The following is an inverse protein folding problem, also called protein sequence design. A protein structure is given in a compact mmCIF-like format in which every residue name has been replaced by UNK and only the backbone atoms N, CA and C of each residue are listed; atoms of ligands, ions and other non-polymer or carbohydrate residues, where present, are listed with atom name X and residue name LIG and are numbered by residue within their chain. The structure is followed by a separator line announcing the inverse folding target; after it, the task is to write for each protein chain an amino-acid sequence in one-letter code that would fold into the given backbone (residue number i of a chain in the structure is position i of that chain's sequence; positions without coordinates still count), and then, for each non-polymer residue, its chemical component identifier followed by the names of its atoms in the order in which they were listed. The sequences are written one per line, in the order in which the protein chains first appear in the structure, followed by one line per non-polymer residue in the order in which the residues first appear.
data_IF_590468085214
#
_entry.id   IF_590468085214
#
_cell.length_a   1.000
_cell.length_b   1.000
_cell.length_c   1.000
_cell.angle_alpha   90.00
_cell.angle_beta   90.00
_cell.angle_gamma   90.00
#
_symmetry.space_group_name_H-M   'P 1'
#
loop_
_entity.id
_entity.type
_entity.pdbx_description
1 polymer ?
#
# COMPACT_ATOMS: atom_id res chain seq x y z
N UNK A 1 3.47 -0.77 5.55
CA UNK A 1 3.04 -2.40 5.14
C UNK A 1 2.19 -2.36 4.01
N UNK A 2 2.15 -3.16 2.94
CA UNK A 2 1.19 -2.97 1.92
C UNK A 2 0.03 -4.21 1.76
N UNK A 3 -0.81 -4.36 1.48
CA UNK A 3 -2.48 -5.32 1.52
C UNK A 3 -2.07 -6.64 1.77
N UNK A 4 -0.43 -7.09 1.13
CA UNK A 4 0.08 -8.52 0.77
C UNK A 4 0.16 -8.97 2.47
N UNK A 5 0.45 -7.83 3.40
CA UNK A 5 0.80 -8.05 4.85
C UNK A 5 2.14 -9.17 5.20
N UNK A 6 3.07 -9.03 4.04
CA UNK A 6 4.29 -9.96 3.87
C UNK A 6 5.64 -9.02 4.82
N UNK A 7 5.52 -7.95 4.94
CA UNK A 7 6.90 -7.35 5.41
C UNK A 7 6.19 -5.52 5.61
N UNK A 8 6.52 -5.14 6.47
CA UNK A 8 6.93 -3.84 7.21
C UNK A 8 8.17 -2.99 6.41
N UNK A 9 8.13 -2.18 4.99
CA UNK A 9 9.02 -1.65 4.61
C UNK A 9 9.17 0.07 5.21
N UNK A 10 10.66 -0.06 5.13
CA UNK A 10 10.81 1.28 5.94
C UNK A 10 12.02 2.00 5.01
N UNK A 11 11.52 3.16 4.03
CA UNK A 11 12.78 3.80 3.48
C UNK A 11 13.64 5.34 4.60
N UNK A 12 14.65 5.39 4.44
CA UNK A 12 15.27 6.57 4.89
C UNK A 12 15.42 7.11 3.96
N UNK A 13 14.81 8.88 3.98
CA UNK A 13 15.04 9.38 2.46
C UNK A 13 15.20 10.80 2.85
N UNK A 14 16.47 11.45 2.44
CA UNK A 14 16.35 12.76 2.20
C UNK A 14 15.88 13.53 1.49
N UNK A 15 14.92 14.39 1.70
CA UNK A 15 14.39 15.51 0.53
C UNK A 15 14.81 16.88 0.98
N UNK A 16 16.27 16.98 1.51
CA UNK A 16 16.62 18.12 1.07
C UNK A 16 16.61 18.63 -0.10
N UNK A 17 17.50 17.76 -0.70
CA UNK A 17 17.37 18.09 -2.22
C UNK A 17 15.67 18.29 -3.22
N UNK A 18 15.58 18.80 -4.43
CA UNK A 18 14.59 19.02 -5.53
C UNK A 18 14.06 17.21 -5.21
N UNK A 19 15.33 16.71 -5.63
CA UNK A 19 15.10 15.00 -6.35
C UNK A 19 15.13 14.24 -4.62
N UNK A 20 14.01 13.15 -4.68
CA UNK A 20 14.46 12.75 -3.68
C UNK A 20 15.41 11.59 -3.40
N UNK A 21 16.40 11.64 -2.56
CA UNK A 21 17.15 10.45 -2.61
C UNK A 21 17.38 9.47 -1.30
N UNK A 22 16.80 8.17 -1.77
CA UNK A 22 16.47 7.09 -0.82
C UNK A 22 18.61 6.80 -0.18
N UNK A 23 18.54 6.75 0.79
CA UNK A 23 19.78 6.89 1.41
C UNK A 23 19.63 5.24 1.72
N UNK A 24 18.81 4.42 2.58
CA UNK A 24 18.66 3.34 3.07
C UNK A 24 17.28 2.55 3.02
N UNK A 25 17.33 1.04 2.74
CA UNK A 25 15.89 0.74 3.14
C UNK A 25 15.80 -0.30 4.35
N UNK A 26 14.97 -1.05 4.71
CA UNK A 26 14.59 -1.67 5.74
C UNK A 26 13.76 -2.83 5.48
N UNK A 27 13.35 -3.71 5.19
CA UNK A 27 12.11 -4.69 5.36
C UNK A 27 12.07 -5.71 6.60
N UNK A 28 11.09 -5.86 7.53
CA UNK A 28 10.66 -6.62 8.65
C UNK A 28 9.14 -7.25 8.41
N UNK A 29 10.02 -8.96 8.55
CA UNK A 29 8.56 -10.21 8.01
C UNK A 29 7.88 -9.23 9.42
N UNK A 30 6.63 -9.60 9.09
CA UNK A 30 5.20 -9.88 9.37
C UNK A 30 3.87 -10.87 8.91
N UNK A 31 5.06 -11.67 8.02
CA UNK A 31 4.08 -12.80 8.00
C UNK A 31 3.37 -13.70 8.40
N UNK A 32 3.98 -13.88 10.10
CA UNK A 32 3.27 -14.17 11.29
C UNK A 32 2.03 -13.92 11.50
N UNK A 33 1.85 -12.25 11.50
CA UNK A 33 0.44 -11.28 11.51
C UNK A 33 -0.57 -11.40 10.53
N UNK A 34 0.11 -12.17 9.21
CA UNK A 34 -0.96 -12.29 7.86
C UNK A 34 -2.14 -12.75 8.00
N UNK A 35 -2.38 -13.83 8.99
CA UNK A 35 -3.67 -14.62 9.12
C UNK A 35 -4.81 -13.80 9.94
N UNK A 36 -4.32 -12.88 10.47
CA UNK A 36 -4.72 -12.14 11.77
C UNK A 36 -5.48 -10.84 11.06
N UNK A 37 -4.40 -9.97 10.28
CA UNK A 37 -4.49 -9.17 9.65
C UNK A 37 -6.14 -9.60 8.51
N UNK A 38 -5.99 -10.90 7.84
CA UNK A 38 -7.02 -11.29 6.93
C UNK A 38 -8.18 -11.60 7.39
N UNK A 39 -7.78 -12.52 8.62
CA UNK A 39 -9.07 -12.46 9.59
C UNK A 39 -10.28 -11.39 10.12
N UNK A 40 -9.80 -10.02 10.18
CA UNK A 40 -10.37 -8.48 10.45
C UNK A 40 -10.98 -8.41 9.15
N UNK A 41 -10.31 -8.93 7.45
CA UNK A 41 -11.08 -8.63 6.87
C UNK A 41 -12.39 -9.14 6.25
N UNK A 42 -12.71 -9.55 7.24
CA UNK A 42 -13.89 -10.72 7.16
C UNK A 42 -14.33 -10.61 8.35
N UNK A 43 -16.50 -10.87 8.61
CA UNK A 43 -16.95 -11.33 9.81
C UNK A 43 -16.09 -11.83 10.90
N UNK A 44 -16.39 -11.83 12.39
CA UNK A 44 -15.21 -12.66 13.14
C UNK A 44 -15.94 -12.21 14.28
N UNK A 45 -16.08 -13.29 15.53
CA UNK A 45 -15.78 -13.02 16.56
C UNK A 45 -14.74 -11.45 17.52
N UNK A 46 -15.56 -10.74 18.61
CA UNK A 46 -14.31 -9.69 18.78
C UNK A 46 -13.93 -9.24 17.60
N UNK A 47 -14.19 -8.67 16.70
CA UNK A 47 -12.97 -7.88 15.75
C UNK A 47 -12.35 -6.70 16.38
N UNK A 48 -13.55 -5.98 17.21
CA UNK A 48 -12.82 -4.66 17.95
C UNK A 48 -11.62 -4.71 19.00
N UNK A 49 -11.79 -6.16 19.42
CA UNK A 49 -10.58 -6.17 20.58
C UNK A 49 -9.44 -6.19 19.67
N UNK A 50 -9.71 -7.54 18.91
CA UNK A 50 -8.30 -7.89 18.25
C UNK A 50 -7.84 -6.79 17.09
N UNK A 51 -8.78 -6.20 16.52
CA UNK A 51 -8.13 -5.35 15.67
C UNK A 51 -7.84 -3.92 16.48
N UNK A 52 -7.97 -3.89 17.82
CA UNK A 52 -7.50 -2.99 18.64
C UNK A 52 -5.40 -3.51 19.35
N UNK A 53 -5.82 -5.10 19.72
CA UNK A 53 -4.50 -6.15 19.76
C UNK A 53 -3.58 -5.92 18.72
N UNK A 54 -4.11 -6.39 17.41
CA UNK A 54 -3.45 -5.85 16.27
C UNK A 54 -2.66 -4.74 16.30
N UNK A 55 -3.50 -3.58 16.21
CA UNK A 55 -3.05 -1.78 16.09
C UNK A 55 -1.91 -1.83 16.75
N UNK A 56 -1.75 -2.22 18.37
CA UNK A 56 -1.19 -1.97 19.09
C UNK A 56 0.32 -2.77 18.78
N UNK A 57 0.44 -4.24 18.32
CA UNK A 57 1.22 -4.68 17.73
C UNK A 57 1.80 -4.54 16.94
N UNK A 58 1.96 -3.81 16.06
CA UNK A 58 1.97 -3.32 14.61
C UNK A 58 2.44 -2.28 15.03
N UNK A 59 1.94 -1.17 15.94
CA UNK A 59 2.74 0.28 16.41
C UNK A 59 4.14 -0.65 16.79
N UNK A 60 3.99 -1.44 17.47
CA UNK A 60 5.66 -1.79 18.27
C UNK A 60 6.30 -2.22 17.03
N UNK A 61 5.94 -3.30 15.88
CA UNK A 61 6.64 -3.72 14.29
C UNK A 61 7.33 -2.61 13.86
N UNK A 62 6.63 -1.83 13.42
CA UNK A 62 6.75 -0.29 13.39
C UNK A 62 7.68 0.50 13.94
N UNK A 63 7.71 0.89 14.78
CA UNK A 63 8.49 1.11 15.76
C UNK A 63 10.01 0.46 15.76
N UNK A 64 10.02 -0.87 15.81
CA UNK A 64 11.22 -1.83 15.88
C UNK A 64 11.77 -1.77 14.20
N UNK A 65 11.08 -1.79 13.30
CA UNK A 65 11.85 -1.73 11.67
C UNK A 65 12.16 0.09 11.87
N UNK A 66 11.74 0.54 12.33
CA UNK A 66 12.29 2.35 12.06
C UNK A 66 13.69 2.15 12.63
N UNK A 67 13.75 1.75 14.18
CA UNK A 67 14.38 1.68 14.94
C UNK A 67 15.79 0.84 15.04
N UNK A 68 15.89 -0.21 14.03
CA UNK A 68 16.59 -1.04 13.27
C UNK A 68 17.29 -0.35 12.16
N UNK A 69 16.35 0.07 11.41
CA UNK A 69 17.21 1.31 10.06
C UNK A 69 17.60 2.41 10.67
N UNK A 70 17.50 3.19 11.33
CA UNK A 70 17.99 4.15 12.01
C UNK A 70 19.52 4.26 12.16
N UNK A 71 19.53 2.74 13.46
CA UNK A 71 20.47 2.12 14.21
C UNK A 71 21.56 1.63 13.38
N UNK A 72 21.40 1.00 12.08
CA UNK A 72 22.40 0.10 10.85
C UNK A 72 22.93 1.38 10.26
N UNK A 73 22.21 2.48 9.93
CA UNK A 73 23.00 3.94 9.28
C UNK A 73 23.62 4.57 10.47
N UNK A 74 23.83 4.27 11.55
CA UNK A 74 24.34 4.79 12.54
C UNK A 74 24.26 6.27 13.15
N UNK A 75 22.54 5.90 13.17
CA UNK A 75 21.81 7.68 13.12
C UNK A 75 21.19 7.59 14.47
N UNK A 76 20.89 9.30 14.93
CA UNK A 76 19.45 8.96 16.12
C UNK A 76 18.44 9.40 16.04
N UNK A 77 17.73 9.39 16.61
CA UNK A 77 16.40 9.94 16.34
C UNK A 77 16.12 11.65 16.24
N UNK A 78 17.28 12.06 16.77
CA UNK A 78 17.59 13.80 16.44
C UNK A 78 17.93 13.94 14.66
N UNK A 79 18.18 12.97 14.46
CA UNK A 79 18.94 13.05 13.44
C UNK A 79 17.84 12.98 12.10
N UNK A 80 16.64 12.45 12.51
CA UNK A 80 15.05 12.26 11.67
C UNK A 80 14.35 13.33 12.02
N UNK A 81 13.88 13.85 10.76
CA UNK A 81 13.18 14.98 11.00
C UNK A 81 11.24 14.22 11.66
N UNK A 82 10.60 13.52 10.71
CA UNK A 82 9.24 12.63 11.11
C UNK A 82 9.76 11.28 10.52
N UNK A 83 8.53 10.65 10.95
CA UNK A 83 8.05 8.99 10.61
C UNK A 83 7.11 9.41 9.84
N UNK A 84 7.08 9.18 8.46
CA UNK A 84 5.55 9.08 7.59
C UNK A 84 4.92 7.54 8.11
N UNK A 85 4.14 7.13 8.16
CA UNK A 85 3.66 5.69 8.18
C UNK A 85 2.13 5.47 8.10
N UNK A 86 1.77 4.97 7.06
CA UNK A 86 0.84 4.05 6.43
C UNK A 86 0.35 3.55 7.18
N UNK A 87 1.09 2.66 8.29
CA UNK A 87 0.15 1.60 8.51
C UNK A 87 -0.04 0.37 7.51
N UNK A 88 -0.99 -0.30 7.99
CA UNK A 88 -1.97 -2.00 7.78
C UNK A 88 -3.38 -1.05 7.36
N UNK A 89 -3.50 -1.52 6.03
CA UNK A 89 -5.10 -1.56 5.68
C UNK A 89 -5.76 -2.50 6.25
N UNK A 90 -6.87 -2.33 6.79
CA UNK A 90 -7.87 -3.08 7.29
C UNK A 90 -9.43 -3.19 6.36
N UNK A 91 -9.27 -2.22 6.17
CA UNK A 91 -10.59 -1.68 5.29
C UNK A 91 -10.42 -0.58 4.83
N UNK A 92 -10.77 -0.71 3.64
CA UNK A 92 -10.98 0.72 2.70
C UNK A 92 -12.15 0.70 1.80
N UNK A 93 -13.12 1.26 2.00
CA UNK A 93 -14.29 1.97 1.78
C UNK A 93 -14.82 3.34 0.87
N UNK A 94 -14.37 3.35 0.20
CA UNK A 94 -14.18 4.41 -1.28
C UNK A 94 -16.00 5.29 -0.90
N UNK A 95 -16.00 6.68 -1.68
CA UNK A 95 -17.32 7.05 -1.50
C UNK A 95 -18.03 6.19 -2.87
N UNK A 96 -18.80 5.90 -2.51
CA UNK A 96 -20.13 5.15 -3.46
C UNK A 96 -21.30 5.84 -4.06
N UNK A 97 -22.31 5.57 -5.29
CA UNK A 97 -23.17 6.23 -5.36
C UNK A 97 -24.34 5.80 -4.09
N UNK A 98 -23.86 4.58 -3.51
CA UNK A 98 -25.10 3.82 -2.60
C UNK A 98 -24.97 4.15 -1.33
N UNK A 99 -23.38 4.70 -0.89
CA UNK A 99 -23.15 4.99 0.53
C UNK A 99 -22.51 6.41 0.69
N UNK A 100 -23.25 6.79 1.98
CA UNK A 100 -23.38 8.18 2.50
C UNK A 100 -21.85 8.53 3.75
N UNK A 101 -21.44 7.40 3.97
CA UNK A 101 -20.26 7.41 4.83
C UNK A 101 -18.93 6.69 4.19
N UNK A 102 -18.28 7.50 3.54
CA UNK A 102 -16.63 6.75 2.89
C UNK A 102 -15.86 6.33 4.08
N UNK A 103 -15.19 5.59 4.27
CA UNK A 103 -14.04 5.72 5.35
C UNK A 103 -12.53 4.86 4.72
N UNK A 104 -11.72 4.51 5.27
CA UNK A 104 -10.80 3.81 5.45
C UNK A 104 -10.11 3.60 7.00
N UNK A 105 -9.54 2.75 6.91
CA UNK A 105 -9.19 2.27 8.19
C UNK A 105 -7.53 1.40 8.16
N UNK A 106 -6.77 2.20 8.42
CA UNK A 106 -5.17 2.06 8.68
C UNK A 106 -4.84 1.55 10.12
N UNK A 107 -4.67 0.48 10.75
CA UNK A 107 -3.72 0.28 12.06
C UNK A 107 -2.41 -0.17 12.12
N UNK A 108 -1.85 -0.16 13.34
CA UNK A 108 -0.40 0.44 13.64
C UNK A 108 -0.58 1.30 14.42
N UNK A 109 -0.63 1.79 15.32
CA UNK A 109 -0.75 2.78 16.49
C UNK A 109 0.26 3.71 16.12
N UNK A 110 -0.06 4.71 15.77
CA UNK A 110 1.11 6.03 15.73
C UNK A 110 1.51 6.72 16.94
N UNK A 111 1.42 6.59 17.79
CA UNK A 111 1.67 6.94 19.37
C UNK A 111 2.40 6.32 19.75
N UNK A 112 2.69 4.78 19.52
CA UNK A 112 3.27 3.72 20.32
C UNK A 112 4.58 4.32 19.05
N UNK A 113 4.43 4.11 17.86
CA UNK A 113 5.51 4.30 17.12
C UNK A 113 6.31 5.79 17.42
N UNK A 114 5.56 7.32 17.95
CA UNK A 114 6.10 8.09 18.43
C UNK A 114 6.65 7.86 19.89
N UNK A 115 5.77 7.44 20.40
CA UNK A 115 7.16 6.79 21.75
C UNK A 115 7.82 5.77 21.88
N UNK A 116 8.14 5.29 21.06
CA UNK A 116 9.02 4.15 21.50
C UNK A 116 10.36 4.45 20.32
N UNK A 117 9.74 5.15 19.07
CA UNK A 117 11.42 5.53 18.01
C UNK A 117 11.89 7.34 18.99
N UNK A 118 11.06 8.30 19.35
CA UNK A 118 11.17 8.98 19.76
C UNK A 118 11.22 10.03 18.79
N UNK A 119 10.03 9.50 17.59
CA UNK A 119 10.45 11.05 16.36
C UNK A 119 9.17 10.86 16.10
N UNK A 120 8.78 12.52 15.57
CA UNK A 120 7.96 12.53 15.41
C UNK A 120 6.98 11.67 13.85
N UNK A 121 6.06 11.41 14.40
CA UNK A 121 5.29 10.31 13.58
C UNK A 121 4.42 11.10 12.92
N UNK A 122 3.93 11.13 11.75
CA UNK A 122 2.64 11.71 10.89
C UNK A 122 2.23 10.55 10.27
N UNK A 123 0.77 10.40 10.23
CA UNK A 123 0.41 9.19 9.59
C UNK A 123 -1.18 9.25 9.33
N UNK A 124 -2.12 8.26 9.14
CA UNK A 124 -3.39 8.53 8.54
C UNK A 124 -3.69 9.47 7.50
N UNK A 125 -3.16 8.93 6.40
CA UNK A 125 -2.93 9.68 5.33
C UNK A 125 -4.86 10.11 4.76
N UNK A 126 -4.91 8.70 4.81
CA UNK A 126 -6.27 8.77 3.79
C UNK A 126 -7.88 8.87 4.12
N UNK A 127 -8.07 9.08 5.57
CA UNK A 127 -8.33 9.76 6.27
C UNK A 127 -8.82 11.66 5.92
N UNK A 128 -8.17 12.23 5.93
CA UNK A 128 -7.59 13.47 5.36
C UNK A 128 -8.22 13.86 3.97
N UNK A 129 -8.04 12.97 3.20
CA UNK A 129 -8.47 13.61 1.92
C UNK A 129 -9.85 12.66 1.44
N UNK A 130 -10.45 11.29 2.36
CA UNK A 130 -11.71 11.37 2.48
C UNK A 130 -12.41 12.20 2.53
N UNK A 131 -11.95 13.30 3.54
CA UNK A 131 -12.25 14.11 4.68
C UNK A 131 -12.91 15.35 3.71
N UNK A 132 -11.91 15.49 2.63
CA UNK A 132 -12.13 15.99 1.50
C UNK A 132 -13.18 15.82 0.38
N UNK A 133 -13.98 14.68 0.74
CA UNK A 133 -14.48 14.14 -0.87
C UNK A 133 -13.82 12.89 -2.05
N UNK A 134 -12.54 13.39 -1.62
CA UNK A 134 -11.67 12.12 -2.39
C UNK A 134 -12.17 10.68 -1.82
N UNK A 135 -11.24 9.95 -2.49
CA UNK A 135 -10.85 8.40 -2.44
C UNK A 135 -10.34 7.60 -1.51
N UNK A 136 -9.19 8.37 -1.06
CA UNK A 136 -8.32 7.65 -0.02
C UNK A 136 -7.73 6.88 -0.57
N UNK A 137 -6.91 6.65 -1.48
CA UNK A 137 -6.55 6.16 -2.62
C UNK A 137 -6.55 6.73 -4.31
N UNK A 138 -5.40 6.54 -5.12
CA UNK A 138 -3.97 5.99 -4.99
C UNK A 138 -3.49 7.28 -4.45
N UNK A 139 -2.60 7.89 -3.31
CA UNK A 139 -2.19 8.77 -2.63
C UNK A 139 -0.40 9.76 -3.58
N UNK A 140 -0.41 8.44 -3.95
CA UNK A 140 1.13 8.66 -4.72
C UNK A 140 1.01 9.67 -6.06
N UNK A 141 -0.04 9.77 -6.65
CA UNK A 141 -0.19 10.61 -7.89
C UNK A 141 1.07 12.03 -7.79
N UNK A 142 0.64 12.89 -6.64
CA UNK A 142 1.32 14.16 -6.32
C UNK A 142 2.48 13.80 -6.19
N UNK A 143 3.22 12.67 -5.63
CA UNK A 143 4.51 12.53 -5.59
C UNK A 143 5.20 11.97 -6.71
N UNK A 144 4.34 11.09 -7.19
CA UNK A 144 4.55 11.22 -8.71
C UNK A 144 5.34 12.24 -9.71
N UNK A 145 4.35 13.07 -9.62
CA UNK A 145 4.38 14.17 -10.46
C UNK A 145 5.85 14.97 -9.87
N UNK A 146 5.63 14.99 -8.72
CA UNK A 146 6.89 15.91 -8.05
C UNK A 146 8.29 15.24 -8.58
N UNK A 147 8.44 13.98 -8.73
CA UNK A 147 9.60 13.36 -8.84
C UNK A 147 9.83 12.67 -10.24
N UNK A 148 8.64 12.73 -11.25
CA UNK A 148 8.86 11.72 -12.28
C UNK A 148 8.12 12.58 -13.57
N UNK A 149 7.87 13.79 -13.12
CA UNK A 149 7.21 14.39 -14.11
C UNK A 149 8.14 15.80 -15.30
N UNK A 150 8.14 15.15 -16.62
CA UNK A 150 9.33 15.66 -17.49
C UNK A 150 8.35 16.59 -18.48
N UNK A 151 8.68 17.87 -18.72
CA UNK A 151 7.81 18.63 -19.76
C UNK A 151 8.23 18.33 -20.86
N UNK A 152 6.96 17.99 -21.91
CA UNK A 152 6.93 17.27 -23.31
C UNK A 152 7.31 16.04 -23.16
N UNK A 153 7.25 15.68 -21.88
CA UNK A 153 7.05 13.80 -22.28
C UNK A 153 6.18 13.24 -21.41
N UNK A 154 4.73 12.98 -21.43
CA UNK A 154 4.03 11.94 -21.44
C UNK A 154 4.23 10.75 -20.67
N UNK A 155 4.17 10.67 -19.36
CA UNK A 155 4.37 9.15 -18.54
C UNK A 155 3.15 8.41 -17.78
N UNK A 156 3.18 7.25 -17.88
CA UNK A 156 2.69 6.80 -17.20
C UNK A 156 3.48 5.91 -15.86
N UNK A 157 3.36 6.04 -15.02
CA UNK A 157 4.28 4.84 -13.66
C UNK A 157 3.08 4.60 -13.08
N UNK A 158 3.27 2.87 -13.49
CA UNK A 158 2.24 1.85 -12.97
C UNK A 158 3.03 1.20 -11.64
N UNK A 159 2.21 1.30 -10.88
CA UNK A 159 2.64 0.21 -9.63
C UNK A 159 1.59 -1.27 -9.35
N UNK A 160 2.65 -1.96 -9.47
CA UNK A 160 1.71 -3.67 -9.41
C UNK A 160 1.37 -4.20 -8.10
N UNK A 161 1.20 -3.95 -6.70
CA UNK A 161 0.67 -3.99 -5.69
C UNK A 161 0.19 -4.86 -5.63
N UNK A 162 -0.87 -6.08 -4.19
CA UNK A 162 -2.02 -6.39 -4.23
C UNK A 162 -3.03 -5.76 -5.22
N UNK A 163 -3.08 -4.42 -5.31
CA UNK A 163 -4.12 -3.81 -6.15
C UNK A 163 -3.08 -3.18 -6.71
N UNK A 164 -3.56 -3.03 -8.10
CA UNK A 164 -2.30 -2.47 -9.39
C UNK A 164 -3.08 -0.95 -9.47
N UNK A 165 -2.30 0.16 -9.68
CA UNK A 165 -2.61 1.52 -10.12
C UNK A 165 -1.32 2.05 -10.79
N UNK A 166 -1.93 3.20 -11.55
CA UNK A 166 -1.70 4.27 -12.25
C UNK A 166 -1.92 5.60 -11.81
N UNK A 167 -0.34 6.47 -12.61
CA UNK A 167 -0.65 7.53 -12.45
C UNK A 167 -0.21 7.98 -13.81
N UNK A 168 -0.81 8.99 -14.76
CA UNK A 168 -1.03 9.65 -16.03
C UNK A 168 -0.16 10.93 -15.20
N UNK A 169 1.18 11.28 -16.07
CA UNK A 169 2.25 12.35 -16.09
C UNK A 169 2.18 12.75 -17.57
N UNK A 170 1.07 14.03 -17.67
CA UNK A 170 1.44 14.26 -19.28
C UNK A 170 2.51 15.32 -19.71
N UNK A 171 2.92 15.58 -18.87
CA UNK A 171 4.13 16.37 -19.46
C UNK A 171 3.87 17.94 -20.05
N UNK A 172 2.68 18.69 -19.76
CA UNK A 172 2.21 20.02 -19.64
C UNK A 172 2.14 20.96 -18.81
N UNK A 173 2.93 19.94 -17.24
CA UNK A 173 2.88 21.56 -16.29
C UNK A 173 1.29 21.40 -15.50
N UNK A 174 0.29 21.28 -15.95
CA UNK A 174 -0.74 21.58 -15.24
C UNK A 174 -1.37 20.48 -14.20
N UNK A 175 -1.58 21.04 -13.58
CA UNK A 175 -1.72 20.01 -11.90
C UNK A 175 -3.10 19.52 -12.53
N UNK A 176 -4.10 20.21 -13.00
CA UNK A 176 -5.36 19.43 -13.45
C UNK A 176 -5.56 18.60 -14.30
N UNK A 177 -4.18 18.27 -14.90
CA UNK A 177 -4.60 16.91 -16.34
C UNK A 177 -3.72 15.93 -15.27
N UNK A 178 -3.68 16.10 -14.31
CA UNK A 178 -2.70 14.63 -13.25
C UNK A 178 -4.05 13.60 -13.19
N UNK A 179 -3.45 12.29 -13.21
CA UNK A 179 -4.98 11.42 -13.58
C UNK A 179 -4.10 10.23 -12.68
N UNK A 180 -4.86 9.59 -11.32
CA UNK A 180 -4.55 8.26 -11.10
C UNK A 180 -5.63 7.72 -10.61
N UNK A 181 -5.41 6.48 -10.73
CA UNK A 181 -6.27 5.58 -10.20
C UNK A 181 -5.83 4.37 -10.13
N UNK A 182 -6.92 3.50 -9.53
CA UNK A 182 -6.66 2.51 -9.33
C UNK A 182 -7.36 1.43 -10.78
N UNK A 183 -6.46 0.19 -11.03
CA UNK A 183 -6.75 -0.42 -12.43
C UNK A 183 -7.58 -1.84 -12.20
N UNK A 184 -7.30 -2.12 -10.78
CA UNK A 184 -7.84 -3.58 -10.00
C UNK A 184 -6.61 -4.17 -9.46
N UNK A 185 -7.02 -5.69 -9.50
CA UNK A 185 -6.20 -6.74 -8.84
C UNK A 185 -4.71 -6.51 -9.73
N UNK A 186 -3.63 -6.83 -9.06
CA UNK A 186 -2.59 -6.87 -9.41
C UNK A 186 -1.76 -8.74 -8.70
N UNK A 187 -1.21 -8.30 -7.92
CA UNK A 187 -0.34 -9.43 -7.46
C UNK A 187 -1.83 -10.23 -6.42
N UNK A 188 -2.74 -9.31 -6.07
CA UNK A 188 -3.46 -10.07 -5.12
C UNK A 188 -3.97 -11.50 -5.25
N UNK A 189 -4.07 -11.50 -6.78
CA UNK A 189 -4.88 -13.01 -7.67
C UNK A 189 -4.00 -14.05 -7.87
N UNK A 190 -3.15 -13.57 -8.49
CA UNK A 190 -1.78 -14.46 -8.66
C UNK A 190 -1.27 -15.19 -7.36
N UNK A 191 -1.41 -14.21 -6.09
CA UNK A 191 -1.07 -14.82 -4.55
C UNK A 191 -2.20 -15.93 -4.23
N UNK A 192 -3.72 -15.75 -4.37
CA UNK A 192 -4.88 -15.80 -4.49
C UNK A 192 -4.61 -17.54 -4.94
N UNK A 193 -4.92 -17.55 -6.17
CA UNK A 193 -4.75 -18.68 -7.17
C UNK A 193 -3.38 -19.44 -6.62
N UNK A 194 -1.92 -18.97 -6.27
CA UNK A 194 -1.48 -20.25 -5.45
C UNK A 194 -1.75 -21.09 -4.51
N UNK A 195 -2.63 -19.88 -3.29
CA UNK A 195 -3.28 -20.70 -1.99
C UNK A 195 -3.98 -21.24 -2.29
N UNK A 196 -4.64 -21.58 -3.44
CA UNK A 196 -6.03 -22.26 -4.09
C UNK A 196 -5.24 -23.46 -4.75
N UNK A 197 -4.44 -23.62 -5.26
CA UNK A 197 -3.81 -24.49 -5.91
C UNK A 197 -2.57 -25.42 -5.55
N UNK A 198 -2.59 -25.36 -4.53
CA UNK A 198 -1.36 -25.69 -3.50
C UNK A 198 -2.20 -27.22 -3.22
N UNK A 199 -3.53 -27.76 -3.91
CA UNK A 199 -3.74 -29.23 -3.91
C UNK A 199 -3.63 -29.28 -5.53
N UNK A 200 -2.58 -29.90 -5.72
CA UNK A 200 -2.60 -30.21 -7.34
C UNK A 200 -2.02 -29.74 -8.43
N UNK A 201 -0.86 -29.60 -8.48
CA UNK A 201 0.15 -29.25 -10.10
C UNK A 201 0.05 -27.85 -10.98
N UNK A 202 0.37 -27.08 -10.01
CA UNK A 202 0.76 -25.55 -10.49
C UNK A 202 2.12 -25.24 -10.07
N UNK A 203 3.30 -25.29 -10.45
CA UNK A 203 4.43 -24.34 -10.36
C UNK A 203 4.51 -22.79 -10.63
N UNK A 204 4.26 -22.15 -9.78
CA UNK A 204 4.03 -20.35 -10.24
C UNK A 204 5.56 -19.86 -9.89
N UNK A 205 6.49 -19.51 -11.05
CA UNK A 205 7.69 -19.19 -10.84
C UNK A 205 7.50 -17.47 -10.98
N UNK A 206 7.88 -16.74 -10.64
CA UNK A 206 7.91 -15.25 -10.57
C UNK A 206 8.47 -14.76 -12.00
N UNK A 207 7.63 -14.58 -13.14
CA UNK A 207 7.65 -13.71 -14.05
C UNK A 207 7.42 -14.94 -15.17
N UNK A 208 6.56 -15.94 -15.30
CA UNK A 208 5.74 -16.65 -16.18
C UNK A 208 4.52 -17.63 -15.65
N UNK A 209 3.32 -16.85 -15.79
CA UNK A 209 1.80 -17.94 -16.12
C UNK A 209 2.03 -18.39 -17.21
N UNK A 210 2.53 -19.81 -17.15
CA UNK A 210 1.99 -20.43 -18.33
C UNK A 210 0.55 -21.35 -18.30
N UNK A 211 -0.27 -20.55 -19.01
CA UNK A 211 -1.27 -20.96 -18.85
C UNK A 211 -1.64 -22.41 -20.07
N UNK A 212 -1.57 -23.67 -19.51
CA UNK A 212 -1.57 -24.46 -20.23
C UNK A 212 -3.05 -25.04 -20.89
N UNK A 213 -4.16 -24.55 -20.54
CA UNK A 213 -5.49 -25.02 -20.63
C UNK A 213 -6.34 -23.61 -21.19
N UNK A 214 -6.84 -24.42 -22.29
CA UNK A 214 -8.09 -23.34 -22.94
C UNK A 214 -9.22 -23.01 -22.12
N UNK A 215 -9.39 -23.97 -21.11
CA UNK A 215 -10.32 -23.65 -20.06
C UNK A 215 -9.73 -22.14 -19.00
N UNK A 216 -8.59 -21.91 -18.87
CA UNK A 216 -8.39 -20.67 -17.91
C UNK A 216 -8.66 -19.20 -19.11
N UNK A 217 -9.00 -19.49 -20.71
CA UNK A 217 -8.99 -17.85 -21.43
C UNK A 217 -10.00 -17.27 -21.26
N UNK A 218 -11.10 -18.09 -20.85
CA UNK A 218 -12.80 -18.24 -20.80
C UNK A 218 -12.62 -17.73 -19.57
N UNK A 219 -12.76 -18.31 -18.34
CA UNK A 219 -12.54 -17.94 -17.48
C UNK A 219 -11.69 -15.94 -17.18
N UNK A 220 -10.62 -15.66 -17.78
CA UNK A 220 -9.93 -14.78 -17.56
C UNK A 220 -10.71 -13.45 -18.55
N UNK A 221 -11.51 -14.16 -19.66
CA UNK A 221 -12.57 -13.30 -20.43
C UNK A 221 -14.06 -12.88 -19.56
N UNK A 222 -14.52 -13.69 -18.53
CA UNK A 222 -15.55 -13.71 -17.63
C UNK A 222 -15.28 -12.61 -16.28
N UNK A 223 -13.40 -12.42 -16.18
CA UNK A 223 -12.92 -11.82 -14.56
C UNK A 223 -12.83 -10.05 -14.96
N UNK A 224 -12.51 -9.94 -16.49
CA UNK A 224 -12.61 -8.53 -17.31
C UNK A 224 -13.78 -8.75 -18.00
N UNK A 225 -15.49 -7.98 -17.54
CA UNK A 225 -16.32 -7.82 -18.72
C UNK A 225 -16.00 -6.46 -19.11
N UNK A 226 -16.39 -6.48 -19.95
CA UNK A 226 -16.16 -5.29 -21.30
C UNK A 226 -15.68 -3.74 -19.80
N UNK A 227 -14.18 -3.35 -20.19
CA UNK A 227 -14.63 -2.17 -19.30
C UNK A 227 -14.77 -1.17 -20.35
N UNK A 228 -16.38 -0.45 -19.90
CA UNK A 228 -17.01 0.75 -20.62
C UNK A 228 -16.25 1.49 -19.82
N UNK A 229 -15.96 2.88 -21.04
CA UNK A 229 -14.99 4.23 -20.35
C UNK A 229 -16.89 4.74 -19.13
N UNK A 230 -16.18 5.20 -18.21
CA UNK A 230 -16.79 6.01 -17.35
C UNK A 230 -16.30 7.50 -17.61
#
# INVERSE_FOLDING_TARGET
SGTSADSIDAALVDLTSSTPQLIATHSADIRTLKPEIHALASCGENEIHRMSQLDRELGLRFAQATNELITQQKLSAADITAIGSHGQTIRHFPPSNSDEHAYSLQVGDSNTIAQLTGITTVADFRRRDIALGGHGAPLVPAFHQAVFEKPGCPRAIVNIGGMANITLLPGNSSPSSLLGYDTGPGNAWISGLSVLISAECVAINWGVLEVRSTKAASMLSALVPDISPI
#
